data_IF_015139069121
#
_entry.id   IF_015139069121
#
_cell.length_a   1.000
_cell.length_b   1.000
_cell.length_c   1.000
_cell.angle_alpha   90.00
_cell.angle_beta   90.00
_cell.angle_gamma   90.00
#
_symmetry.space_group_name_H-M   'P 1'
#
loop_
_entity.id
_entity.type
_entity.pdbx_description
1 polymer ?
#
# COMPACT_ATOMS: atom_id res chain seq x y z
N UNK A 1 27.01 -6.57 14.18
CA UNK A 1 27.06 -7.90 14.05
C UNK A 1 26.02 -8.43 13.27
N UNK A 2 26.57 -8.51 12.40
CA UNK A 2 25.50 -9.20 11.03
C UNK A 2 23.68 -10.10 11.61
N UNK A 3 24.21 -10.54 13.00
CA UNK A 3 22.86 -10.72 13.48
C UNK A 3 21.78 -9.60 14.07
N UNK A 4 22.34 -8.65 14.16
CA UNK A 4 21.29 -7.40 14.76
C UNK A 4 20.56 -6.74 13.26
N UNK A 5 21.15 -6.82 11.97
CA UNK A 5 20.97 -6.60 11.01
C UNK A 5 19.59 -7.44 10.65
N UNK A 6 19.74 -8.39 10.52
CA UNK A 6 18.71 -9.68 10.36
C UNK A 6 17.85 -9.57 10.87
N UNK A 7 18.01 -9.56 12.40
CA UNK A 7 16.63 -9.64 13.38
C UNK A 7 15.93 -8.36 13.27
N UNK A 8 16.53 -7.05 13.16
CA UNK A 8 16.01 -5.46 12.98
C UNK A 8 15.14 -5.81 11.43
N UNK A 9 15.57 -6.62 10.31
CA UNK A 9 14.60 -6.57 9.13
C UNK A 9 13.77 -7.79 9.10
N UNK A 10 13.69 -9.05 10.20
CA UNK A 10 13.16 -9.62 10.42
C UNK A 10 11.55 -9.36 11.04
N UNK A 11 12.05 -8.22 11.94
CA UNK A 11 10.73 -7.15 12.90
C UNK A 11 10.12 -6.63 12.11
N UNK A 12 11.05 -5.84 11.06
CA UNK A 12 9.85 -5.28 10.18
C UNK A 12 9.31 -5.78 8.81
N UNK A 13 9.64 -7.11 8.56
CA UNK A 13 8.98 -8.02 7.76
C UNK A 13 7.57 -8.62 8.74
N UNK A 14 7.95 -8.82 9.58
CA UNK A 14 6.59 -9.05 10.64
C UNK A 14 5.99 -7.96 10.74
N UNK A 15 6.27 -6.99 10.74
CA UNK A 15 4.96 -5.57 10.80
C UNK A 15 4.51 -5.76 9.32
N UNK A 16 5.17 -5.60 8.38
CA UNK A 16 4.87 -5.22 6.97
C UNK A 16 3.71 -6.64 7.00
N UNK A 17 4.06 -7.57 7.13
CA UNK A 17 2.97 -9.00 7.34
C UNK A 17 1.39 -8.76 7.95
N UNK A 18 1.62 -8.01 9.26
CA UNK A 18 0.52 -7.68 9.84
C UNK A 18 -0.13 -6.06 9.47
N UNK A 19 0.56 -5.47 8.90
CA UNK A 19 -0.32 -4.16 8.33
C UNK A 19 -0.80 -4.49 7.07
N UNK A 20 -0.06 -5.12 6.20
CA UNK A 20 -0.25 -6.13 4.95
C UNK A 20 -1.67 -6.66 4.94
N UNK A 21 -1.41 -7.66 5.90
CA UNK A 21 -2.70 -8.45 6.26
C UNK A 21 -4.11 -7.44 6.62
N UNK A 22 -4.03 -6.93 7.63
CA UNK A 22 -5.10 -5.84 7.73
C UNK A 22 -5.67 -5.05 6.72
N UNK A 23 -4.74 -4.78 5.68
CA UNK A 23 -5.31 -3.50 4.78
C UNK A 23 -6.11 -4.65 4.01
N UNK A 24 -5.49 -5.76 3.67
CA UNK A 24 -5.73 -6.98 2.75
C UNK A 24 -7.04 -7.49 2.73
N UNK A 25 -7.23 -7.80 4.03
CA UNK A 25 -8.42 -8.59 4.76
C UNK A 25 -9.84 -7.29 4.78
N UNK A 26 -9.32 -6.08 4.70
CA UNK A 26 -10.04 -5.34 4.34
C UNK A 26 -10.95 -5.25 3.28
N UNK A 27 -10.11 -5.41 2.29
CA UNK A 27 -10.00 -5.48 0.51
C UNK A 27 -10.82 -6.74 0.50
N UNK A 28 -10.41 -7.95 1.08
CA UNK A 28 -11.07 -8.98 0.29
C UNK A 28 -12.53 -9.19 1.48
N UNK A 29 -12.95 -8.69 2.21
CA UNK A 29 -14.10 -8.72 2.97
C UNK A 29 -15.38 -7.82 2.39
N UNK A 30 -14.75 -6.81 1.35
CA UNK A 30 -15.30 -5.90 0.44
C UNK A 30 -15.31 -5.98 -1.20
N UNK A 31 -14.92 -7.80 -1.78
CA UNK A 31 -14.57 -8.01 -2.85
C UNK A 31 -13.97 -7.01 -3.75
N UNK A 32 -13.41 -6.29 -3.08
CA UNK A 32 -11.91 -5.60 -4.12
C UNK A 32 -11.00 -5.94 -4.86
N UNK A 33 -10.24 -6.13 -5.58
CA UNK A 33 -9.23 -6.01 -6.03
C UNK A 33 -7.98 -5.88 -5.08
N UNK A 34 -6.77 -6.64 -4.83
CA UNK A 34 -5.48 -6.35 -4.24
C UNK A 34 -5.67 -7.09 -2.43
N UNK A 35 -6.19 -7.61 -2.72
CA UNK A 35 -6.53 -8.47 -1.21
C UNK A 35 -5.06 -8.65 -0.67
N UNK A 36 -4.94 -9.53 0.56
CA UNK A 36 -3.60 -9.53 1.59
C UNK A 36 -2.32 -9.99 0.61
N UNK A 37 -2.53 -10.98 0.06
CA UNK A 37 -0.98 -11.23 -0.90
C UNK A 37 -0.51 -10.41 -1.55
N UNK A 38 -1.55 -9.75 -2.28
CA UNK A 38 -0.52 -8.14 -3.01
C UNK A 38 -0.14 -7.44 -1.95
N UNK A 39 -1.26 -7.20 -0.94
CA UNK A 39 -0.57 -5.79 0.06
C UNK A 39 0.46 -5.97 0.66
N UNK A 40 0.60 -7.49 1.12
CA UNK A 40 1.74 -7.81 2.07
C UNK A 40 3.55 -8.14 0.87
N UNK A 41 3.03 -8.12 -0.33
CA UNK A 41 3.98 -7.99 -1.35
C UNK A 41 4.77 -6.89 -1.47
N UNK A 42 3.72 -6.20 -1.89
CA UNK A 42 4.02 -4.26 -2.38
C UNK A 42 4.75 -4.29 -0.85
N UNK A 43 4.01 -4.03 0.24
CA UNK A 43 4.61 -3.56 1.44
C UNK A 43 6.41 -3.77 1.92
N UNK A 44 6.24 -4.86 1.88
CA UNK A 44 6.97 -5.64 2.12
C UNK A 44 8.33 -5.76 1.26
N UNK A 45 8.18 -5.69 -0.01
CA UNK A 45 9.22 -5.39 -0.63
C UNK A 45 9.36 -3.77 -0.79
N UNK A 46 8.38 -2.89 -0.42
CA UNK A 46 8.88 -1.46 -0.30
C UNK A 46 9.51 -1.21 0.48
N UNK A 47 9.47 -2.02 1.77
CA UNK A 47 10.47 -2.22 2.93
C UNK A 47 12.11 -2.57 2.93
N UNK A 48 11.67 -3.99 1.93
CA UNK A 48 13.21 -4.17 1.40
C UNK A 48 14.42 -3.14 0.91
N UNK A 49 13.30 -2.81 -0.29
CA UNK A 49 14.16 -1.83 -1.26
C UNK A 49 14.76 -0.61 -0.44
N UNK A 50 13.91 -0.10 0.60
CA UNK A 50 14.19 0.77 1.83
C UNK A 50 15.48 0.54 2.57
N UNK A 51 15.46 -0.37 2.91
CA UNK A 51 16.34 -1.29 4.12
C UNK A 51 17.43 -1.11 3.42
N UNK A 52 17.50 -2.18 2.58
CA UNK A 52 18.91 -2.04 1.30
C UNK A 52 19.43 -0.66 1.26
N UNK A 53 18.68 0.19 0.73
CA UNK A 53 19.01 1.55 0.21
C UNK A 53 19.50 2.06 1.52
N UNK A 54 19.48 2.59 2.67
CA UNK A 54 19.99 2.80 3.94
C UNK A 54 20.89 2.20 4.12
N UNK A 55 21.18 0.59 3.83
CA UNK A 55 22.67 -0.09 4.31
C UNK A 55 23.52 -0.18 3.51
N UNK A 56 23.34 0.55 2.05
CA UNK A 56 24.18 0.79 0.97
C UNK A 56 24.41 1.84 0.99
N UNK A 57 24.11 2.91 0.84
CA UNK A 57 23.95 4.27 0.36
C UNK A 57 23.25 5.33 1.39
N UNK A 58 23.44 5.21 2.65
CA UNK A 58 23.10 5.99 3.67
C UNK A 58 23.22 7.41 3.30
N UNK A 59 24.31 7.83 1.85
CA UNK A 59 23.98 9.10 2.29
C UNK A 59 22.79 9.71 0.88
N UNK A 60 22.15 9.09 0.13
CA UNK A 60 21.34 8.93 -0.41
C UNK A 60 20.08 8.23 -0.91
N UNK A 61 19.55 8.01 0.37
CA UNK A 61 18.67 7.07 0.60
C UNK A 61 16.79 7.55 -0.26
N UNK A 62 17.49 8.14 -0.42
CA UNK A 62 15.93 9.07 -1.24
C UNK A 62 15.88 8.48 -3.03
N UNK A 63 16.97 7.86 -3.41
CA UNK A 63 17.06 7.18 -4.61
C UNK A 63 16.22 6.34 -5.35
N UNK A 64 16.47 5.59 -3.90
CA UNK A 64 16.03 4.35 -4.08
C UNK A 64 14.41 4.68 -3.85
N UNK A 65 13.87 5.31 -2.71
CA UNK A 65 12.51 5.75 -2.36
C UNK A 65 11.78 6.36 -3.74
N UNK A 66 12.98 7.55 -4.33
CA UNK A 66 11.84 7.66 -6.09
C UNK A 66 11.76 6.51 -7.39
N UNK A 67 12.42 5.72 -6.63
CA UNK A 67 12.29 4.63 -8.21
C UNK A 67 10.98 3.54 -7.18
N UNK A 68 10.95 3.09 -6.19
CA UNK A 68 9.93 2.34 -5.64
C UNK A 68 8.48 3.18 -6.22
N UNK A 69 8.59 4.85 -5.53
CA UNK A 69 6.87 5.45 -6.09
C UNK A 69 6.54 5.08 -7.44
N UNK A 70 7.96 4.88 -8.68
CA UNK A 70 7.80 4.76 -9.63
C UNK A 70 7.44 3.70 -10.17
N UNK A 71 7.79 2.43 -9.39
CA UNK A 71 7.37 1.32 -9.93
C UNK A 71 6.65 0.93 -9.66
N UNK A 72 6.10 1.92 -8.37
CA UNK A 72 4.38 0.99 -8.11
C UNK A 72 3.52 1.89 -9.06
N UNK A 73 3.65 2.70 -9.32
CA UNK A 73 3.03 3.30 -10.41
C UNK A 73 2.49 2.14 -11.84
N UNK A 74 3.68 1.65 -12.32
CA UNK A 74 3.37 0.48 -13.22
C UNK A 74 2.40 -0.49 -12.79
N UNK A 75 2.06 -1.24 -11.50
CA UNK A 75 1.62 -1.74 -10.87
C UNK A 75 0.11 -1.17 -11.24
N UNK A 76 -0.09 0.26 -10.92
CA UNK A 76 -1.39 0.99 -10.58
C UNK A 76 -1.97 0.69 -11.82
N UNK A 77 -0.98 1.19 -12.94
CA UNK A 77 -1.38 1.39 -14.53
C UNK A 77 -1.88 0.00 -14.85
N UNK A 78 -1.45 -1.49 -14.60
CA UNK A 78 -1.68 -2.50 -15.04
C UNK A 78 -3.21 -2.96 -14.39
N UNK A 79 -3.49 -2.44 -13.05
CA UNK A 79 -5.06 -2.35 -12.65
C UNK A 79 -5.57 -2.03 -13.03
N UNK A 80 -5.60 -0.52 -13.62
CA UNK A 80 -6.12 0.16 -14.25
C UNK A 80 -7.35 -0.42 -15.86
N UNK A 81 -5.45 -0.44 -16.34
CA UNK A 81 -5.74 -1.26 -17.91
C UNK A 81 -6.38 -2.30 -17.83
N UNK A 82 -6.61 -3.35 -17.08
CA UNK A 82 -7.18 -4.40 -16.89
C UNK A 82 -8.60 -4.41 -16.49
N UNK A 83 -9.00 -3.52 -15.92
CA UNK A 83 -10.32 -3.09 -15.72
C UNK A 83 -11.13 -2.69 -16.63
N UNK A 84 -10.77 -2.07 -17.75
CA UNK A 84 -10.69 -1.45 -18.69
C UNK A 84 -11.69 -1.53 -20.59
N UNK A 85 -12.18 -2.62 -20.13
CA UNK A 85 -12.60 -3.58 -21.73
C UNK A 85 -14.00 -3.15 -22.10
N UNK A 86 -14.84 -2.53 -21.48
CA UNK A 86 -16.28 -2.42 -21.57
C UNK A 86 -16.20 -0.75 -21.25
N UNK A 87 -15.60 0.31 -21.87
CA UNK A 87 -15.66 1.67 -22.45
C UNK A 87 -16.40 2.87 -21.67
N UNK A 88 -16.79 2.89 -20.69
CA UNK A 88 -17.03 4.19 -19.90
C UNK A 88 -16.92 4.30 -18.76
N UNK A 89 -16.19 3.61 -18.18
CA UNK A 89 -15.52 3.93 -16.34
C UNK A 89 -14.22 3.28 -16.11
N UNK A 90 -13.51 4.46 -15.85
CA UNK A 90 -11.92 3.90 -15.06
C UNK A 90 -11.91 2.93 -14.21
N UNK A 91 -11.67 1.88 -14.04
CA UNK A 91 -12.19 0.91 -13.47
C UNK A 91 -10.81 0.78 -12.31
N UNK A 92 -10.91 0.29 -11.29
CA UNK A 92 -10.10 -0.16 -10.20
C UNK A 92 -8.99 1.19 -9.85
N UNK A 93 -9.25 2.36 -9.88
CA UNK A 93 -8.62 3.97 -9.75
C UNK A 93 -8.26 3.48 -8.31
N UNK A 94 -9.41 3.17 -7.24
CA UNK A 94 -9.03 3.17 -5.82
C UNK A 94 -8.21 2.53 -5.22
N UNK A 95 -8.43 1.34 -6.23
CA UNK A 95 -7.62 -0.15 -5.83
C UNK A 95 -5.76 0.51 -6.49
N UNK A 96 -5.98 0.98 -7.71
CA UNK A 96 -4.43 1.36 -8.06
C UNK A 96 -3.86 2.07 -6.63
N UNK A 97 -4.13 3.63 -6.48
CA UNK A 97 -4.24 4.59 -5.24
C UNK A 97 -4.03 3.57 -3.89
N UNK A 98 -4.47 2.78 -3.59
CA UNK A 98 -4.48 1.53 -2.49
C UNK A 98 -2.60 1.15 -2.65
N UNK A 99 -2.59 0.60 -3.65
CA UNK A 99 -1.83 -0.15 -3.53
C UNK A 99 -0.26 0.46 -3.78
N UNK A 100 -0.52 2.06 -4.00
CA UNK A 100 0.60 3.09 -4.14
C UNK A 100 0.94 3.56 -2.76
N UNK A 101 -0.30 3.79 -2.05
CA UNK A 101 -0.47 4.23 -0.58
C UNK A 101 0.31 3.42 0.18
N UNK A 102 -0.03 2.04 0.15
CA UNK A 102 0.89 0.73 0.78
C UNK A 102 2.05 0.57 0.39
N UNK A 103 2.73 1.23 -0.57
CA UNK A 103 4.29 1.12 -0.98
C UNK A 103 4.91 2.28 -0.40
N UNK A 104 4.42 2.98 0.47
CA UNK A 104 4.50 4.36 1.29
C UNK A 104 4.76 3.73 2.69
N UNK A 105 3.85 3.08 2.94
CA UNK A 105 3.96 2.20 4.29
C UNK A 105 4.60 1.23 4.52
N UNK A 106 5.64 0.74 3.38
CA UNK A 106 6.34 0.05 2.98
C UNK A 106 7.87 0.57 3.41
N UNK A 107 8.13 1.57 2.54
CA UNK A 107 8.72 2.74 2.47
C UNK A 107 9.15 2.82 4.43
N UNK A 108 8.06 3.63 4.96
CA UNK A 108 7.88 4.29 6.29
C UNK A 108 8.82 3.38 7.11
N UNK A 109 8.36 1.68 6.98
CA UNK A 109 8.46 0.66 8.36
C UNK A 109 10.09 0.40 7.79
N UNK A 110 10.57 0.38 6.03
CA UNK A 110 11.99 0.51 6.32
C UNK A 110 12.93 1.65 6.52
N UNK A 111 12.56 2.31 6.95
CA UNK A 111 13.20 3.50 7.69
C UNK A 111 12.92 3.35 9.55
N UNK A 112 12.05 2.27 9.72
CA UNK A 112 11.90 2.16 11.18
C UNK A 112 10.82 3.38 11.63
N UNK A 113 10.27 3.33 11.01
CA UNK A 113 8.87 4.89 11.38
C UNK A 113 7.72 3.70 11.66
N UNK A 114 7.55 3.17 12.66
CA UNK A 114 7.05 2.05 13.12
C UNK A 114 5.44 2.64 13.32
N UNK A 115 5.73 4.01 14.24
CA UNK A 115 4.05 4.22 14.59
C UNK A 115 3.64 5.23 13.43
N UNK A 116 4.50 5.92 13.12
CA UNK A 116 3.47 6.20 11.33
C UNK A 116 3.20 5.48 10.40
N UNK A 117 3.88 4.16 9.99
CA UNK A 117 3.39 3.28 9.50
C UNK A 117 2.17 2.30 9.68
N UNK A 118 2.23 2.38 11.34
CA UNK A 118 0.61 1.78 12.01
C UNK A 118 -0.52 3.26 11.45
N UNK A 119 -0.62 4.38 11.68
CA UNK A 119 -1.41 5.11 11.41
C UNK A 119 -1.72 5.59 10.01
N UNK A 120 -1.52 5.33 8.92
CA UNK A 120 -0.94 5.08 8.06
C UNK A 120 -1.85 4.17 7.23
N UNK A 121 -1.72 2.75 8.32
CA UNK A 121 -2.69 1.76 7.43
C UNK A 121 -3.94 1.73 8.27
N UNK A 122 -3.85 2.41 9.57
CA UNK A 122 -5.56 2.21 9.89
C UNK A 122 -6.11 3.66 8.40
N UNK A 123 -5.49 4.52 8.09
CA UNK A 123 -5.88 5.40 7.22
C UNK A 123 -6.69 5.05 5.97
N UNK A 124 -5.58 3.42 5.59
CA UNK A 124 -5.70 2.68 4.48
C UNK A 124 -6.96 2.32 5.04
N UNK A 125 -7.50 1.18 5.59
CA UNK A 125 -8.59 0.92 6.13
C UNK A 125 -10.03 2.05 6.39
N UNK A 126 -9.54 3.08 6.74
CA UNK A 126 -11.25 3.88 6.76
C UNK A 126 -11.50 4.30 5.68
N UNK A 127 -10.37 5.10 5.17
CA UNK A 127 -10.75 5.71 4.18
C UNK A 127 -11.70 5.14 2.45
N UNK A 128 -11.09 4.01 2.19
CA UNK A 128 -12.53 3.11 1.40
C UNK A 128 -13.76 2.82 2.13
N UNK A 129 -13.91 3.33 3.51
CA UNK A 129 -14.92 3.09 3.53
C UNK A 129 -16.21 4.31 3.95
N UNK A 130 -15.25 5.30 3.30
CA UNK A 130 -15.89 6.55 3.57
C UNK A 130 -17.43 6.65 2.15
N UNK A 131 -18.46 7.10 2.71
CA UNK A 131 -19.39 6.39 1.55
C UNK A 131 -19.39 7.53 0.32
N UNK A 132 -19.38 7.47 -0.30
CA UNK A 132 -19.96 8.13 -1.86
C UNK A 132 -21.10 9.47 -1.64
N UNK A 133 -20.72 10.93 -1.57
CA UNK A 133 -21.85 11.97 -1.38
C UNK A 133 -23.04 11.47 -2.54
N UNK A 134 -22.87 10.83 -3.88
CA UNK A 134 -23.77 10.61 -4.73
C UNK A 134 -24.55 9.47 -4.23
N UNK A 135 -24.63 9.21 -3.35
CA UNK A 135 -25.23 7.93 -3.08
C UNK A 135 -25.98 8.72 -2.09
N UNK A 136 -26.12 9.79 -1.40
CA UNK A 136 -26.79 10.47 0.13
C UNK A 136 -27.82 11.15 -0.68
N UNK A 137 -27.72 11.70 -2.17
CA UNK A 137 -28.43 12.80 -2.78
C UNK A 137 -29.43 11.96 -3.14
N UNK A 138 -29.22 10.57 -3.84
CA UNK A 138 -30.28 9.91 -4.09
C UNK A 138 -31.22 9.43 -3.76
N UNK A 139 -30.93 9.57 -2.43
CA UNK A 139 -32.18 8.76 -0.87
C UNK A 139 -32.69 10.25 -0.39
N UNK A 140 -32.29 10.81 -0.88
CA UNK A 140 -33.37 12.31 -0.26
C UNK A 140 -34.40 12.46 -1.44
N UNK A 141 -34.57 12.23 -2.80
CA UNK A 141 -35.31 12.26 -4.00
C UNK A 141 -36.14 11.30 -4.26
N UNK A 142 -36.11 10.31 -3.38
CA UNK A 142 -37.02 8.90 -3.12
C UNK A 142 -38.13 9.03 -1.82
N UNK A 143 -38.33 9.73 -1.12
CA UNK A 143 -39.50 10.45 -0.73
C UNK A 143 -40.16 11.51 -1.34
#
# INVERSE_FOLDING_TARGET
>A
GLGQREVAFAIRLGICLVLGSMIGIERELRNKPAGISTNCFVIAGACLFTFISLTLDPNSPARVGAQIVSGVGFLGAGMILKGGERGERVMNLTTAASIWFAAAIGMVIGFGWFLIAGAAAIYAVIVPRIPHVKTWIKSEHAE
#
